data_IF_720893438564
#
_entry.id   IF_720893438564
#
_cell.length_a   1.000
_cell.length_b   1.000
_cell.length_c   1.000
_cell.angle_alpha   90.00
_cell.angle_beta   90.00
_cell.angle_gamma   90.00
#
_symmetry.space_group_name_H-M   'P 1'
#
loop_
_entity.id
_entity.type
_entity.pdbx_description
1 polymer ?
#
# COMPACT_ATOMS: atom_id res chain seq x y z
N UNK A 1 23.72 17.02 -3.03
CA UNK A 1 22.98 15.77 -3.74
C UNK A 1 22.62 14.72 -2.23
N UNK A 2 21.37 14.53 -2.24
CA UNK A 2 21.33 13.47 -1.41
C UNK A 2 22.06 12.08 -1.69
N UNK A 3 22.61 11.36 -0.72
CA UNK A 3 23.04 9.97 -1.06
C UNK A 3 21.84 8.61 -2.08
N UNK A 4 22.11 8.17 -3.49
CA UNK A 4 21.14 7.35 -3.91
C UNK A 4 20.77 6.13 -2.97
N UNK A 5 19.30 6.21 -2.77
CA UNK A 5 18.99 5.29 -2.12
C UNK A 5 18.60 4.25 -2.59
N UNK A 6 17.88 3.13 -2.28
CA UNK A 6 17.04 1.92 -2.80
C UNK A 6 15.67 2.28 -2.35
N UNK A 7 14.57 2.50 -3.00
CA UNK A 7 13.54 2.78 -2.89
C UNK A 7 12.11 1.42 -3.54
N UNK A 8 11.68 0.84 -2.73
CA UNK A 8 10.40 0.13 -3.37
C UNK A 8 9.35 0.26 -2.86
N UNK A 9 8.42 0.35 -4.84
CA UNK A 9 7.18 0.98 -3.99
C UNK A 9 6.00 0.12 -4.96
N UNK A 10 5.06 0.81 -4.58
CA UNK A 10 3.47 0.10 -5.36
C UNK A 10 2.89 0.98 -5.92
N UNK A 11 2.54 0.42 -6.83
CA UNK A 11 1.11 1.52 -8.04
C UNK A 11 2.47 2.81 -8.44
N UNK A 12 3.11 2.31 -9.11
CA UNK A 12 3.89 3.12 -10.10
C UNK A 12 3.48 3.16 -11.33
N UNK A 13 2.52 2.59 -11.74
CA UNK A 13 2.28 2.43 -13.25
C UNK A 13 1.48 3.86 -13.46
N UNK A 14 0.33 4.38 -12.37
CA UNK A 14 -0.07 5.42 -12.93
C UNK A 14 -0.10 6.81 -11.73
N UNK A 15 -0.91 7.96 -12.01
CA UNK A 15 -1.38 8.69 -11.20
C UNK A 15 -0.38 9.42 -9.87
N UNK A 16 -0.36 10.04 -8.73
CA UNK A 16 0.61 10.04 -8.26
C UNK A 16 1.92 9.28 -7.89
N UNK A 17 1.68 7.69 -7.67
CA UNK A 17 2.94 7.04 -7.90
C UNK A 17 3.63 7.21 -8.89
N UNK A 18 3.12 7.33 -10.23
CA UNK A 18 4.28 7.40 -11.71
C UNK A 18 4.89 8.89 -11.45
N UNK A 19 4.24 9.91 -11.19
CA UNK A 19 4.88 11.22 -10.82
C UNK A 19 6.00 10.76 -9.90
N UNK A 20 5.60 10.35 -9.20
CA UNK A 20 6.80 9.88 -7.78
C UNK A 20 7.90 9.64 -8.24
N UNK A 21 7.91 8.56 -8.51
CA UNK A 21 8.95 7.33 -8.81
C UNK A 21 9.94 8.20 -10.31
N UNK A 22 9.27 9.05 -10.97
CA UNK A 22 9.63 9.86 -12.04
C UNK A 22 10.62 10.32 -11.55
N UNK A 23 9.80 11.30 -10.81
CA UNK A 23 10.98 12.50 -9.64
C UNK A 23 12.15 11.80 -9.09
N UNK A 24 11.70 10.83 -8.37
CA UNK A 24 12.94 9.99 -7.69
C UNK A 24 14.26 9.17 -8.77
N UNK A 25 13.23 9.20 -9.85
CA UNK A 25 14.66 8.27 -10.60
C UNK A 25 15.63 9.56 -10.98
N UNK A 26 14.88 10.51 -11.29
CA UNK A 26 15.66 11.84 -11.77
C UNK A 26 16.67 12.69 -10.60
N UNK A 27 16.43 11.98 -8.97
CA UNK A 27 16.91 12.23 -8.17
C UNK A 27 18.55 11.49 -8.04
N UNK A 28 18.33 10.17 -8.51
CA UNK A 28 19.30 9.07 -8.67
C UNK A 28 19.32 8.43 -7.64
N UNK A 29 18.02 7.90 -7.01
CA UNK A 29 17.38 6.99 -6.62
C UNK A 29 17.04 5.46 -7.30
N UNK A 30 17.87 4.43 -6.70
CA UNK A 30 17.67 2.84 -7.13
C UNK A 30 16.35 2.98 -6.75
N UNK A 31 15.37 2.25 -8.03
CA UNK A 31 14.07 1.71 -7.74
C UNK A 31 13.54 0.17 -7.70
N UNK A 32 12.80 -0.31 -7.05
CA UNK A 32 12.06 -1.47 -7.35
C UNK A 32 10.74 -1.41 -7.22
N UNK A 33 9.55 -1.55 -8.62
CA UNK A 33 8.49 -1.46 -8.53
C UNK A 33 7.63 -2.57 -8.55
N UNK A 34 6.98 -2.22 -7.87
CA UNK A 34 5.87 -3.55 -7.85
C UNK A 34 4.64 -2.78 -8.70
N UNK A 35 4.46 -3.27 -10.01
CA UNK A 35 3.23 -3.51 -10.79
C UNK A 35 2.36 -4.65 -10.91
N UNK A 36 0.85 -4.57 -10.94
CA UNK A 36 -0.03 -5.42 -11.01
C UNK A 36 -0.38 -6.64 -12.46
N UNK A 37 0.10 -6.36 -13.15
CA UNK A 37 0.20 -6.83 -14.98
C UNK A 37 1.38 -6.26 -15.82
N UNK A 38 1.37 -7.00 -16.57
CA UNK A 38 2.34 -6.84 -18.21
C UNK A 38 1.65 -5.55 -18.66
N UNK A 39 0.66 -5.06 -18.50
CA UNK A 39 0.04 -3.64 -19.10
C UNK A 39 0.55 -2.65 -18.21
N UNK A 40 -0.02 -2.65 -16.67
CA UNK A 40 1.32 -1.64 -16.04
C UNK A 40 2.49 -1.49 -15.98
N UNK A 41 2.95 -2.85 -16.17
CA UNK A 41 4.69 -2.78 -16.31
C UNK A 41 5.38 -2.33 -17.91
N UNK A 42 4.50 -2.28 -18.84
CA UNK A 42 4.52 -1.80 -20.19
C UNK A 42 4.60 0.12 -19.82
N UNK A 43 3.30 0.55 -19.75
CA UNK A 43 3.35 2.06 -18.94
C UNK A 43 4.56 2.13 -17.83
N UNK A 44 4.22 1.51 -17.24
CA UNK A 44 6.31 2.00 -16.27
C UNK A 44 7.08 2.16 -17.27
N UNK A 45 7.73 1.05 -17.85
CA UNK A 45 8.91 1.35 -18.87
C UNK A 45 8.69 2.15 -20.06
N UNK A 46 7.37 2.76 -20.55
CA UNK A 46 7.39 4.18 -21.18
C UNK A 46 7.47 5.31 -20.48
N UNK A 47 7.56 5.69 -18.99
CA UNK A 47 8.02 6.77 -18.30
C UNK A 47 9.18 6.66 -18.12
N UNK A 48 9.61 5.47 -17.40
CA UNK A 48 11.28 4.96 -16.75
C UNK A 48 12.21 4.59 -17.56
N UNK A 49 11.92 3.95 -18.93
CA UNK A 49 12.70 3.32 -19.68
C UNK A 49 13.05 1.67 -18.82
N UNK A 50 14.63 1.65 -19.08
CA UNK A 50 15.26 0.17 -18.37
C UNK A 50 15.93 0.64 -16.99
N UNK A 51 15.77 1.69 -16.36
CA UNK A 51 16.31 2.15 -15.34
C UNK A 51 15.81 1.55 -13.90
N UNK A 52 14.38 1.30 -13.79
CA UNK A 52 14.34 0.93 -12.75
C UNK A 52 13.70 -0.62 -12.82
N UNK A 53 13.88 -1.33 -11.47
CA UNK A 53 13.39 -3.33 -11.57
C UNK A 53 12.27 -3.09 -11.56
N UNK A 54 11.70 -3.73 -12.52
CA UNK A 54 10.18 -3.97 -12.21
C UNK A 54 9.61 -5.77 -12.02
N UNK A 55 8.78 -5.73 -11.15
CA UNK A 55 8.37 -6.83 -10.29
C UNK A 55 6.81 -7.07 -10.65
N UNK A 56 6.62 -8.34 -10.76
CA UNK A 56 4.94 -8.27 -11.47
C UNK A 56 4.44 -8.88 -9.69
N UNK A 57 3.36 -8.66 -9.52
CA UNK A 57 2.44 -8.74 -8.13
C UNK A 57 1.22 -8.32 -8.53
N UNK A 58 0.19 -8.93 -8.28
CA UNK A 58 -0.80 -8.46 -8.04
C UNK A 58 -0.99 -8.18 -6.37
N UNK A 59 -1.64 -7.37 -5.77
CA UNK A 59 -2.00 -6.90 -4.36
C UNK A 59 -3.55 -7.41 -4.45
N UNK A 60 -4.42 -7.65 -4.93
CA UNK A 60 -5.33 -8.51 -4.90
C UNK A 60 -5.05 -9.77 -4.59
N UNK A 61 -4.31 -10.48 -4.64
CA UNK A 61 -3.40 -12.07 -4.40
C UNK A 61 -2.76 -12.01 -3.74
N UNK A 62 -3.20 -12.51 -2.10
CA UNK A 62 -2.22 -12.37 -0.77
C UNK A 62 -0.99 -13.63 -1.19
N UNK A 63 -0.94 -14.39 -2.06
CA UNK A 63 -0.29 -15.49 -2.49
C UNK A 63 1.01 -14.79 -3.30
N UNK A 64 0.13 -14.42 -4.18
CA UNK A 64 1.09 -13.21 -5.04
C UNK A 64 2.19 -11.97 -4.49
N UNK A 65 1.81 -11.38 -3.28
CA UNK A 65 2.27 -11.00 -2.16
C UNK A 65 3.43 -11.76 -1.35
N UNK A 66 3.05 -12.75 -0.99
CA UNK A 66 3.91 -13.71 -0.53
C UNK A 66 5.30 -14.52 -1.12
N UNK A 67 4.92 -14.17 -2.38
CA UNK A 67 6.10 -14.91 -3.15
C UNK A 67 6.91 -13.74 -3.56
N UNK A 68 6.58 -12.89 -4.39
CA UNK A 68 7.37 -11.33 -4.82
C UNK A 68 8.15 -11.08 -3.28
N UNK A 69 7.38 -11.09 -1.94
CA UNK A 69 8.31 -11.05 -0.45
C UNK A 69 9.30 -11.46 -0.53
N UNK A 70 9.04 -13.31 -0.25
CA UNK A 70 10.16 -14.39 0.25
C UNK A 70 11.20 -14.16 -1.22
N UNK A 71 11.17 -13.91 -2.71
CA UNK A 71 11.83 -13.86 -3.50
C UNK A 71 13.28 -12.43 -3.22
N UNK A 72 12.33 -11.61 -2.53
CA UNK A 72 12.98 -10.19 -2.22
C UNK A 72 14.21 -10.10 -1.25
N UNK A 73 13.38 -11.19 -0.14
CA UNK A 73 14.24 -11.61 1.03
C UNK A 73 15.24 -12.55 0.98
N UNK A 74 15.03 -13.38 -0.19
CA UNK A 74 16.17 -14.55 -0.57
C UNK A 74 17.64 -13.83 -1.17
N UNK A 75 16.90 -12.68 -2.51
CA UNK A 75 18.03 -11.69 -2.64
C UNK A 75 18.44 -10.96 -2.05
N UNK A 76 17.88 -11.14 -0.77
CA UNK A 76 19.13 -9.86 0.24
C UNK A 76 19.20 -8.54 0.07
N UNK A 77 18.85 -7.74 -0.76
CA UNK A 77 19.19 -6.75 -1.03
C UNK A 77 18.60 -5.60 -0.09
N UNK A 78 18.76 -4.79 0.13
CA UNK A 78 18.83 -3.57 1.52
C UNK A 78 17.82 -3.06 0.91
N UNK A 79 16.73 -2.05 1.81
CA UNK A 79 15.38 -1.59 1.14
C UNK A 79 15.47 -0.30 2.55
N UNK A 80 15.86 1.12 1.85
CA UNK A 80 16.05 2.34 2.55
C UNK A 80 14.65 3.07 2.69
N UNK A 81 14.01 2.85 1.48
CA UNK A 81 12.33 3.34 1.42
C UNK A 81 11.27 2.50 1.00
N UNK A 82 10.40 2.07 1.84
CA UNK A 82 8.96 1.18 1.45
C UNK A 82 8.19 2.00 1.13
N UNK A 83 7.84 2.39 -0.12
CA UNK A 83 6.17 3.83 -0.36
C UNK A 83 5.35 2.42 -0.98
N UNK A 84 4.24 2.42 0.09
CA UNK A 84 3.21 1.76 -0.08
C UNK A 84 2.01 2.86 -0.79
N UNK A 85 1.81 2.95 -1.76
CA UNK A 85 0.91 3.65 -2.76
C UNK A 85 -0.17 3.58 -3.02
N UNK A 86 0.31 1.83 -3.68
CA UNK A 86 -0.91 1.60 -4.83
C UNK A 86 -2.08 1.82 -3.89
N UNK A 87 -3.65 1.71 -4.48
CA UNK A 87 -4.65 1.85 -3.87
C UNK A 87 -5.61 2.09 -5.14
N UNK A 88 -6.67 1.22 -4.76
CA UNK A 88 -8.06 1.28 -5.73
C UNK A 88 -9.54 2.06 -4.77
N UNK A 89 -10.21 2.81 -5.52
CA UNK A 89 -11.46 3.12 -5.26
C UNK A 89 -12.59 2.25 -6.00
N UNK A 90 -13.42 1.40 -5.31
CA UNK A 90 -14.54 1.24 -6.37
C UNK A 90 -15.79 2.56 -6.70
N UNK A 91 -15.69 3.38 -6.80
CA UNK A 91 -16.24 4.74 -6.37
C UNK A 91 -17.86 4.14 -7.41
N UNK A 92 -18.88 3.87 -7.44
CA UNK A 92 -20.33 3.89 -8.05
C UNK A 92 -20.21 2.92 -8.19
N UNK A 93 -19.71 1.41 -7.53
CA UNK A 93 -20.65 0.19 -7.34
C UNK A 93 -21.39 0.04 -5.86
N UNK A 94 -22.61 -1.12 -6.56
CA UNK A 94 -23.45 -1.17 -4.98
C UNK A 94 -22.79 -2.69 -4.66
N UNK A 95 -21.99 -3.16 -4.74
CA UNK A 95 -21.83 -4.65 -4.78
C UNK A 95 -20.57 -4.54 -4.36
N UNK A 96 -20.03 -5.20 -3.49
CA UNK A 96 -18.57 -5.83 -3.35
C UNK A 96 -18.24 -6.58 -4.01
N UNK A 97 -16.60 -6.60 -4.42
CA UNK A 97 -15.70 -6.88 -5.41
C UNK A 97 -14.38 -7.87 -4.43
N UNK A 98 -13.72 -9.00 -4.82
CA UNK A 98 -13.15 -9.59 -4.04
C UNK A 98 -11.88 -9.71 -4.06
N UNK A 99 -11.05 -10.17 -3.28
CA UNK A 99 -9.59 -10.24 -4.11
C UNK A 99 -9.54 -11.94 -4.24
N UNK A 100 -8.63 -13.03 -4.74
CA UNK A 100 -8.47 -14.03 -4.50
C UNK A 100 -8.68 -14.84 -3.02
N UNK A 101 -8.43 -14.35 -2.00
CA UNK A 101 -8.54 -14.91 -1.03
C UNK A 101 -10.57 -14.50 0.12
N UNK A 102 -10.98 -13.94 -0.96
CA UNK A 102 -12.22 -13.63 -0.59
C UNK A 102 -12.65 -12.58 0.23
N UNK A 103 -11.61 -11.89 0.21
CA UNK A 103 -11.64 -10.55 1.29
C UNK A 103 -12.06 -8.93 0.58
N UNK A 104 -12.46 -8.44 0.88
CA UNK A 104 -13.38 -7.26 0.02
C UNK A 104 -12.20 -6.18 -0.51
N UNK A 105 -12.29 -5.92 -1.59
CA UNK A 105 -11.21 -5.50 -2.59
C UNK A 105 -10.56 -4.60 -2.28
N UNK A 106 -11.27 -3.31 -1.78
CA UNK A 106 -10.60 -2.03 -1.19
C UNK A 106 -10.11 -2.07 -0.24
N UNK A 107 -10.15 -3.05 0.90
CA UNK A 107 -9.98 -3.10 2.43
C UNK A 107 -8.06 -3.92 1.78
N UNK A 108 -8.41 -5.76 0.70
CA UNK A 108 -7.60 -6.00 0.59
C UNK A 108 -6.04 -5.39 0.08
N UNK A 109 -6.52 -4.55 -1.16
CA UNK A 109 -5.55 -4.14 -1.88
C UNK A 109 -4.95 -2.81 -0.56
N UNK A 110 -5.45 -2.17 -0.24
CA UNK A 110 -5.19 -0.44 0.09
C UNK A 110 -4.39 -0.80 1.64
N UNK A 111 -5.13 -1.60 2.07
CA UNK A 111 -4.71 -2.50 3.69
C UNK A 111 -3.84 -3.59 3.68
N UNK A 112 -4.53 -4.34 3.72
CA UNK A 112 -3.90 -5.98 3.88
C UNK A 112 -2.76 -6.00 3.11
N UNK A 113 -2.77 -6.47 1.61
CA UNK A 113 -1.48 -6.50 1.11
C UNK A 113 -0.38 -5.30 1.05
N UNK A 114 -0.47 -4.31 1.77
CA UNK A 114 0.54 -3.76 1.84
C UNK A 114 1.15 -3.84 3.25
N UNK A 115 0.33 -4.10 4.36
CA UNK A 115 0.69 -4.78 5.99
C UNK A 115 1.39 -5.60 5.96
N UNK A 116 0.88 -6.79 4.90
CA UNK A 116 1.66 -8.04 4.63
C UNK A 116 3.07 -8.17 3.60
N UNK A 117 3.18 -7.35 2.81
CA UNK A 117 4.25 -6.88 1.99
C UNK A 117 5.29 -6.08 3.09
N UNK A 118 4.87 -5.49 3.98
CA UNK A 118 5.62 -4.74 5.27
C UNK A 118 6.31 -5.98 6.18
N UNK A 119 5.44 -6.36 6.42
CA UNK A 119 6.11 -7.81 7.44
C UNK A 119 7.08 -8.57 7.03
N UNK A 120 7.30 -9.11 5.58
CA UNK A 120 7.68 -9.71 5.43
C UNK A 120 8.91 -9.04 4.74
N UNK A 121 9.33 -7.71 4.34
CA UNK A 121 10.14 -7.21 4.11
C UNK A 121 11.01 -6.29 5.40
N UNK A 122 10.05 -6.49 6.38
CA UNK A 122 10.79 -5.62 7.72
C UNK A 122 12.70 -5.84 7.61
N UNK A 123 13.16 -7.32 7.82
CA UNK A 123 14.18 -7.78 7.80
C UNK A 123 15.07 -6.80 6.81
N UNK A 124 14.67 -6.60 5.45
CA UNK A 124 15.09 -5.90 4.97
C UNK A 124 15.40 -4.42 4.89
N UNK A 125 14.50 -3.08 5.61
CA UNK A 125 14.17 -2.56 6.05
C UNK A 125 15.07 -2.09 7.14
N UNK A 126 15.34 -3.20 8.13
CA UNK A 126 16.25 -2.92 9.25
C UNK A 126 17.31 -2.57 8.87
N UNK A 127 17.94 -2.96 7.74
CA UNK A 127 19.69 -3.09 7.07
C UNK A 127 19.52 -2.17 6.26
N UNK A 128 18.62 -0.99 6.12
CA UNK A 128 18.36 0.00 5.07
C UNK A 128 19.67 1.04 5.35
N UNK A 129 19.74 2.12 5.15
CA UNK A 129 20.06 3.78 5.61
C UNK A 129 19.38 4.51 5.32
N UNK A 130 18.65 4.69 7.39
CA UNK A 130 18.05 5.54 7.34
C UNK A 130 16.31 5.54 7.22
N UNK A 131 16.15 3.56 7.15
CA UNK A 131 14.84 3.40 6.64
C UNK A 131 13.47 3.89 7.13
N UNK A 132 12.66 3.87 6.14
CA UNK A 132 11.54 4.86 6.03
C UNK A 132 10.36 3.78 5.23
N UNK A 133 9.33 4.19 6.02
CA UNK A 133 8.19 3.62 5.29
C UNK A 133 6.92 4.87 5.10
N UNK A 134 6.47 4.80 3.86
CA UNK A 134 5.44 5.55 3.70
C UNK A 134 4.38 5.03 2.99
N UNK A 135 3.01 5.34 3.99
CA UNK A 135 1.90 4.71 3.20
C UNK A 135 0.91 5.86 3.01
N UNK A 136 0.24 5.77 1.63
CA UNK A 136 -0.56 6.74 1.06
C UNK A 136 -1.84 6.59 1.43
N UNK A 137 -2.24 7.94 2.65
CA UNK A 137 -3.52 7.67 3.07
C UNK A 137 -4.24 8.56 2.35
N UNK A 138 -5.50 9.20 2.55
CA UNK A 138 -6.05 10.32 2.18
C UNK A 138 -6.83 11.15 3.48
N UNK A 139 -7.19 12.26 2.99
CA UNK A 139 -8.01 13.21 4.06
C UNK A 139 -9.74 12.65 3.98
N UNK A 140 -10.02 11.64 3.17
CA UNK A 140 -11.53 11.82 2.87
C UNK A 140 -11.58 10.62 4.24
N UNK A 141 -10.58 10.03 5.23
CA UNK A 141 -11.16 9.68 6.15
C UNK A 141 -11.48 10.66 7.85
N UNK A 142 -11.09 11.33 6.95
CA UNK A 142 -11.33 12.73 8.21
C UNK A 142 -12.54 13.59 7.94
N UNK A 143 -13.83 13.04 8.79
CA UNK A 143 -15.10 13.30 9.02
C UNK A 143 -15.14 15.18 8.75
N UNK A 144 -13.97 15.81 8.78
CA UNK A 144 -14.70 17.47 9.09
C UNK A 144 -13.89 17.91 7.68
N UNK A 145 -12.95 16.66 6.89
CA UNK A 145 -12.55 17.50 5.30
C UNK A 145 -13.76 17.60 4.10
N UNK A 146 -13.73 17.79 3.11
CA UNK A 146 -14.44 18.14 2.60
C UNK A 146 -14.64 16.99 1.70
N UNK A 147 -13.81 15.86 1.54
CA UNK A 147 -13.98 14.84 1.13
C UNK A 147 -14.94 13.40 2.19
N UNK A 148 -13.85 13.89 3.32
CA UNK A 148 -15.06 13.00 4.10
C UNK A 148 -16.41 13.47 4.67
N UNK A 149 -16.89 14.47 4.40
CA UNK A 149 -17.99 15.20 4.70
C UNK A 149 -19.11 14.08 3.32
N UNK A 150 -18.63 13.99 2.59
CA UNK A 150 -19.59 13.40 1.30
C UNK A 150 -20.28 11.78 1.33
N UNK A 151 -21.13 11.92 2.03
CA UNK A 151 -21.86 9.93 2.12
C UNK A 151 -21.48 9.74 3.46
N UNK A 152 -21.62 8.56 4.11
CA UNK A 152 -20.99 7.85 5.26
C UNK A 152 -19.89 7.90 5.29
N UNK A 153 -19.25 8.82 6.73
CA UNK A 153 -17.91 8.88 7.11
C UNK A 153 -17.41 7.50 7.40
N UNK A 154 -16.18 7.28 7.35
CA UNK A 154 -15.28 6.51 8.11
C UNK A 154 -15.48 6.12 9.15
N UNK A 155 -16.00 4.66 9.09
CA UNK A 155 -15.95 4.31 10.90
C UNK A 155 -15.82 2.80 11.16
N UNK A 156 -15.09 2.25 11.34
CA UNK A 156 -14.69 0.86 12.12
C UNK A 156 -15.48 0.31 12.65
N UNK A 157 -16.66 1.11 13.57
CA UNK A 157 -17.15 0.16 14.50
C UNK A 157 -16.36 -0.71 15.40
N UNK A 158 -17.01 -2.04 15.74
CA UNK A 158 -16.00 -2.94 16.61
C UNK A 158 -15.30 -3.66 15.99
N UNK A 159 -15.11 -3.64 14.36
CA UNK A 159 -14.59 -4.39 13.50
C UNK A 159 -15.17 -5.71 13.12
N UNK A 160 -16.61 -5.44 13.40
CA UNK A 160 -17.36 -7.15 13.31
C UNK A 160 -17.03 -7.87 12.15
N UNK A 161 -17.17 -6.97 10.90
CA UNK A 161 -17.20 -7.84 9.51
C UNK A 161 -15.70 -8.14 9.50
N UNK A 162 -14.15 -7.60 9.81
CA UNK A 162 -12.96 -7.81 10.02
C UNK A 162 -12.56 -9.23 10.81
N UNK A 163 -13.56 -9.42 11.93
CA UNK A 163 -13.76 -9.99 12.99
C UNK A 163 -14.21 -11.87 12.64
N UNK A 164 -15.10 -11.45 11.54
CA UNK A 164 -15.63 -12.42 11.04
C UNK A 164 -15.19 -13.09 10.30
N UNK A 165 -14.02 -13.21 9.88
CA UNK A 165 -13.09 -13.87 9.07
C UNK A 165 -13.01 -13.71 7.28
N UNK A 166 -12.82 -14.17 6.73
CA UNK A 166 -13.40 -13.97 5.00
C UNK A 166 -14.53 -13.40 4.28
N UNK A 167 -14.84 -13.25 3.63
CA UNK A 167 -16.13 -12.63 3.21
C UNK A 167 -17.29 -11.69 3.39
N UNK A 168 -16.71 -10.65 4.77
CA UNK A 168 -16.67 -9.44 5.10
C UNK A 168 -16.86 -8.55 4.21
N UNK A 169 -18.33 -7.62 3.91
CA UNK A 169 -18.53 -6.44 2.87
C UNK A 169 -18.18 -5.45 3.23
N UNK A 170 -18.08 -5.09 4.46
CA UNK A 170 -17.29 -4.21 5.52
C UNK A 170 -16.59 -4.67 6.42
N UNK A 171 -15.63 -3.82 6.60
CA UNK A 171 -14.90 -3.81 7.82
C UNK A 171 -15.98 -4.22 9.44
N UNK A 172 -16.67 -3.20 9.30
CA UNK A 172 -17.49 -2.71 10.61
C UNK A 172 -18.44 -3.75 10.74
N UNK A 173 -18.48 -4.63 9.58
CA UNK A 173 -20.07 -5.59 9.31
C UNK A 173 -21.21 -5.19 8.87
N UNK A 174 -21.16 -3.96 8.37
CA UNK A 174 -22.35 -3.33 7.98
C UNK A 174 -22.98 -3.59 6.35
N UNK A 175 -23.50 -2.73 5.85
CA UNK A 175 -23.84 -3.16 4.39
C UNK A 175 -23.01 -1.90 3.24
N UNK A 176 -22.61 -3.23 2.63
CA UNK A 176 -21.47 -2.55 1.69
C UNK A 176 -21.68 -1.18 0.94
N UNK A 177 -20.74 -0.33 1.29
CA UNK A 177 -20.52 1.26 0.55
C UNK A 177 -19.44 1.25 0.35
N UNK A 178 -19.27 1.47 -1.22
CA UNK A 178 -18.06 1.35 -1.78
C UNK A 178 -17.37 2.80 -1.38
N UNK A 179 -18.32 3.92 -1.17
CA UNK A 179 -16.79 5.06 -0.64
C UNK A 179 -16.90 4.95 0.48
N UNK A 180 -17.59 4.47 1.54
CA UNK A 180 -17.06 4.13 3.32
C UNK A 180 -15.82 3.25 2.91
N UNK A 181 -16.28 2.33 2.17
CA UNK A 181 -15.00 1.12 2.35
C UNK A 181 -13.76 1.39 1.86
N UNK A 182 -13.47 2.61 1.19
CA UNK A 182 -12.37 3.18 0.87
C UNK A 182 -11.76 4.15 2.41
N UNK A 183 -12.89 5.27 2.62
CA UNK A 183 -12.55 5.50 3.59
C UNK A 183 -12.26 4.59 4.57
N UNK A 184 -12.83 3.72 5.01
CA UNK A 184 -12.30 3.12 6.60
C UNK A 184 -11.05 2.43 5.87
N UNK A 185 -10.65 2.23 4.51
CA UNK A 185 -9.17 1.33 4.14
C UNK A 185 -7.91 2.72 4.52
N UNK A 186 -8.17 4.14 4.62
CA UNK A 186 -7.78 5.28 4.53
C UNK A 186 -7.72 5.83 5.88
N UNK A 187 -8.60 5.09 6.55
CA UNK A 187 -8.76 5.08 8.40
C UNK A 187 -6.93 4.18 8.57
N UNK A 188 -7.58 2.90 7.70
CA UNK A 188 -6.57 2.04 8.56
C UNK A 188 -5.38 2.59 8.59
N UNK A 189 -5.08 2.92 7.41
CA UNK A 189 -3.61 3.19 6.69
C UNK A 189 -2.96 4.56 7.99
N UNK A 190 -4.18 5.47 8.27
CA UNK A 190 -3.52 6.12 8.99
C UNK A 190 -3.20 5.58 10.92
N UNK A 191 -4.47 4.95 11.00
CA UNK A 191 -3.77 4.03 12.48
C UNK A 191 -2.81 3.18 12.33
N UNK A 192 -2.82 2.31 11.28
CA UNK A 192 -1.49 1.48 11.18
C UNK A 192 -0.18 1.82 11.20
N UNK A 193 -0.10 3.21 10.49
CA UNK A 193 1.03 3.94 10.20
C UNK A 193 1.28 4.56 11.79
N UNK A 194 0.22 4.97 12.60
CA UNK A 194 1.28 5.53 13.82
C UNK A 194 1.34 4.70 14.82
N UNK A 195 0.34 3.33 14.88
CA UNK A 195 0.93 1.85 15.63
C UNK A 195 1.78 1.71 15.83
N UNK A 196 2.35 0.96 14.22
CA UNK A 196 3.58 0.79 13.61
C UNK A 196 4.59 1.39 14.10
N UNK A 197 4.64 2.77 14.03
CA UNK A 197 5.69 3.97 14.18
C UNK A 197 6.13 3.67 16.19
N UNK A 198 4.89 3.97 16.69
CA UNK A 198 4.82 4.00 18.32
C UNK A 198 5.50 2.50 18.58
N UNK A 199 5.00 0.97 17.94
CA UNK A 199 6.14 0.24 18.52
C UNK A 199 7.16 0.20 17.93
N UNK A 200 7.68 0.27 16.60
CA UNK A 200 8.94 -0.16 16.03
C UNK A 200 10.08 0.82 15.89
N UNK A 201 9.43 2.38 15.75
CA UNK A 201 10.56 3.25 15.89
C UNK A 201 11.80 2.76 16.62
N UNK A 202 11.22 3.39 17.53
CA UNK A 202 12.56 2.99 19.35
C UNK A 202 13.58 2.13 19.43
N UNK A 203 13.13 0.99 18.20
CA UNK A 203 14.02 -0.59 18.38
C UNK A 203 14.63 -0.97 17.18
N UNK A 204 13.96 0.17 15.85
CA UNK A 204 14.45 -0.53 14.38
C UNK A 204 15.05 0.88 13.39
N UNK A 205 14.56 2.27 14.06
CA UNK A 205 15.09 3.28 13.40
C UNK A 205 13.93 3.23 12.26
N UNK A 206 12.90 2.42 12.03
CA UNK A 206 12.54 2.64 10.50
C UNK A 206 11.48 3.99 11.09
N UNK A 207 11.29 4.92 10.55
CA UNK A 207 10.29 5.46 10.59
C UNK A 207 9.09 5.48 9.85
N UNK A 208 7.64 5.29 9.94
CA UNK A 208 6.60 5.37 9.52
C UNK A 208 5.97 6.60 9.53
N UNK A 209 5.45 6.87 8.20
CA UNK A 209 4.84 8.20 7.63
C UNK A 209 3.56 7.93 6.89
N UNK A 210 2.39 8.63 6.83
CA UNK A 210 0.82 8.88 5.91
C UNK A 210 0.97 9.74 5.17
#
# INVERSE_FOLDING_TARGET
MSEPRHLLVTGASSGIGAEAVRRLQTMGHRLTLLCRSEQAVARTRLHLGSSARILMADLADLEAVDRISRQLVDEGETIDTLVLNAGLQLAGTNTPQWSRQGIELTFAVNQLAHQRLLEHLLPLLMRGHAPRVVITASDVHNPLSGGGRVGRPADLGTLDGLRSGVGFAMVDGGTFDADKAYKDSKLCNMITTQELHRRLHAETGITFTS
#
